data_IF_648107457808
#
_entry.id   IF_648107457808
#
_cell.length_a   1.000
_cell.length_b   1.000
_cell.length_c   1.000
_cell.angle_alpha   90.00
_cell.angle_beta   90.00
_cell.angle_gamma   90.00
#
_symmetry.space_group_name_H-M   'P 1'
#
loop_
_entity.id
_entity.type
_entity.pdbx_description
1 polymer ?
#
# COMPACT_ATOMS: atom_id res chain seq x y z
N UNK A 1 -4.91 -13.63 -39.73
CA UNK A 1 -5.50 -13.21 -40.20
C UNK A 1 -6.67 -14.14 -38.26
N UNK A 2 -6.76 -12.91 -37.41
CA UNK A 2 -7.43 -13.23 -36.41
C UNK A 2 -8.12 -11.87 -36.04
N UNK A 3 -9.23 -11.88 -37.51
CA UNK A 3 -9.85 -10.62 -37.47
C UNK A 3 -11.23 -10.50 -36.36
N UNK A 4 -11.68 -10.00 -35.15
CA UNK A 4 -12.92 -9.44 -34.65
C UNK A 4 -14.11 -10.48 -35.15
N UNK A 5 -14.68 -10.85 -34.14
CA UNK A 5 -15.94 -11.39 -33.88
C UNK A 5 -15.84 -12.83 -33.02
N UNK A 6 -14.84 -13.89 -33.43
CA UNK A 6 -15.54 -14.98 -32.57
C UNK A 6 -14.28 -15.69 -31.18
N UNK A 7 -15.10 -14.99 -30.14
CA UNK A 7 -14.74 -15.32 -28.40
C UNK A 7 -14.71 -16.60 -28.37
N UNK A 8 -12.77 -17.13 -28.51
CA UNK A 8 -12.53 -18.13 -28.38
C UNK A 8 -12.95 -18.87 -27.16
N UNK A 9 -13.48 -20.69 -26.87
CA UNK A 9 -13.81 -20.82 -26.14
C UNK A 9 -13.03 -21.10 -25.22
N UNK A 10 -14.08 -20.42 -23.89
CA UNK A 10 -12.99 -20.42 -22.42
C UNK A 10 -12.08 -21.65 -22.42
N UNK A 11 -12.31 -22.83 -22.53
CA UNK A 11 -11.72 -23.92 -22.22
C UNK A 11 -10.20 -23.76 -23.11
N UNK A 12 -10.42 -22.99 -24.49
CA UNK A 12 -9.22 -22.72 -25.53
C UNK A 12 -8.48 -21.45 -25.02
N UNK A 13 -8.87 -20.95 -24.22
CA UNK A 13 -8.60 -19.63 -24.06
C UNK A 13 -7.49 -20.33 -22.68
N UNK A 14 -7.96 -20.93 -21.51
CA UNK A 14 -7.80 -21.72 -20.38
C UNK A 14 -6.28 -21.88 -20.96
N UNK A 15 -6.23 -23.42 -21.99
CA UNK A 15 -5.29 -24.05 -22.31
C UNK A 15 -4.16 -23.29 -22.81
N UNK A 16 -4.46 -22.16 -23.73
CA UNK A 16 -3.67 -21.23 -24.61
C UNK A 16 -2.86 -20.75 -22.90
N UNK A 17 -3.19 -19.95 -22.27
CA UNK A 17 -2.74 -19.31 -21.34
C UNK A 17 -1.90 -20.19 -20.19
N UNK A 18 -2.05 -21.38 -20.34
CA UNK A 18 -1.40 -22.57 -19.25
C UNK A 18 -0.14 -22.92 -20.03
N UNK A 19 -0.16 -23.31 -21.23
CA UNK A 19 0.49 -23.42 -22.22
C UNK A 19 1.68 -22.10 -22.22
N UNK A 20 1.68 -20.93 -22.38
CA UNK A 20 2.30 -19.73 -22.42
C UNK A 20 2.83 -19.66 -20.95
N UNK A 21 2.48 -20.23 -20.03
CA UNK A 21 3.00 -20.14 -18.65
C UNK A 21 3.79 -20.83 -18.55
N UNK A 22 3.48 -21.96 -18.76
CA UNK A 22 4.63 -23.23 -18.58
C UNK A 22 5.66 -23.20 -19.94
N UNK A 23 5.38 -22.10 -20.77
CA UNK A 23 7.23 -22.24 -21.51
C UNK A 23 7.66 -20.85 -20.83
N UNK A 24 7.25 -20.06 -20.04
CA UNK A 24 7.78 -18.94 -19.50
C UNK A 24 8.10 -19.42 -18.30
N UNK A 25 7.64 -20.55 -17.81
CA UNK A 25 8.40 -21.01 -15.87
C UNK A 25 9.42 -22.09 -16.53
N UNK A 26 9.51 -22.40 -17.80
CA UNK A 26 10.15 -23.91 -18.27
C UNK A 26 11.64 -23.67 -18.61
N UNK A 27 12.05 -22.31 -19.44
CA UNK A 27 13.68 -22.20 -19.87
C UNK A 27 13.28 -20.42 -20.25
N UNK A 28 14.68 -19.58 -19.61
CA UNK A 28 15.09 -18.35 -19.69
C UNK A 28 14.99 -17.97 -20.78
N UNK A 29 15.79 -18.83 -21.91
CA UNK A 29 16.22 -17.90 -23.16
C UNK A 29 14.38 -18.38 -24.15
N UNK A 30 14.29 -19.43 -23.86
CA UNK A 30 12.54 -19.35 -24.58
C UNK A 30 11.75 -18.56 -24.08
N UNK A 31 11.61 -18.31 -22.66
CA UNK A 31 10.23 -17.44 -22.75
C UNK A 31 10.89 -15.72 -23.14
N UNK A 32 12.45 -15.41 -22.81
CA UNK A 32 12.62 -14.14 -23.38
C UNK A 32 12.42 -13.84 -24.78
N UNK A 33 12.20 -14.63 -25.59
CA UNK A 33 11.70 -14.76 -26.95
C UNK A 33 10.51 -14.64 -26.99
N UNK A 34 9.83 -15.21 -25.94
CA UNK A 34 8.21 -15.30 -25.87
C UNK A 34 7.83 -14.27 -25.71
N UNK A 35 8.43 -13.35 -24.52
CA UNK A 35 8.16 -12.02 -23.57
C UNK A 35 8.72 -10.76 -24.83
N UNK A 36 7.08 -10.81 -25.34
CA UNK A 36 6.79 -9.42 -26.46
C UNK A 36 5.52 -8.63 -25.96
N UNK A 37 6.43 -7.80 -26.84
CA UNK A 37 4.67 -5.99 -26.70
C UNK A 37 3.38 -6.80 -26.69
N UNK A 38 3.52 -7.49 -27.93
CA UNK A 38 2.07 -8.36 -28.38
C UNK A 38 2.15 -9.40 -27.24
N UNK A 39 2.67 -10.12 -26.76
CA UNK A 39 2.14 -11.09 -25.96
C UNK A 39 1.68 -10.31 -24.44
N UNK A 40 2.06 -9.00 -24.49
CA UNK A 40 1.50 -8.49 -22.82
C UNK A 40 0.32 -7.58 -23.08
N UNK A 41 0.11 -7.33 -24.50
CA UNK A 41 -1.25 -6.81 -25.20
C UNK A 41 -2.01 -7.47 -24.58
N UNK A 42 -2.09 -9.18 -25.30
CA UNK A 42 -2.74 -10.37 -25.28
C UNK A 42 -3.13 -10.74 -24.13
N UNK A 43 -2.12 -11.05 -23.16
CA UNK A 43 -2.75 -11.16 -21.62
C UNK A 43 -3.47 -9.84 -21.49
N UNK A 44 -3.34 -8.66 -21.42
CA UNK A 44 -3.59 -7.87 -20.65
C UNK A 44 -5.76 -7.72 -21.50
N UNK A 45 -5.66 -8.28 -22.67
CA UNK A 45 -6.96 -8.44 -23.34
C UNK A 45 -7.89 -9.85 -22.93
N UNK A 46 -6.68 -10.87 -21.87
CA UNK A 46 -7.22 -11.50 -21.61
C UNK A 46 -7.73 -11.50 -20.37
N UNK A 47 -7.36 -10.15 -19.10
CA UNK A 47 -7.78 -9.86 -18.03
C UNK A 47 -9.00 -8.98 -18.32
N UNK A 48 -9.17 -8.43 -19.34
CA UNK A 48 -10.06 -7.18 -19.44
C UNK A 48 -11.29 -8.03 -20.12
N UNK A 49 -11.00 -9.75 -21.00
CA UNK A 49 -12.46 -9.62 -21.56
C UNK A 49 -12.85 -10.89 -20.21
N UNK A 50 -12.13 -11.33 -19.54
CA UNK A 50 -12.81 -12.05 -18.08
C UNK A 50 -13.55 -11.11 -17.33
N UNK A 51 -13.66 -9.70 -17.24
CA UNK A 51 -14.11 -8.66 -16.83
C UNK A 51 -15.62 -8.54 -17.28
N UNK A 52 -16.11 -8.48 -18.34
CA UNK A 52 -16.91 -8.17 -19.11
C UNK A 52 -17.66 -9.36 -19.39
N UNK A 53 -17.07 -10.67 -19.44
CA UNK A 53 -17.81 -12.25 -19.51
C UNK A 53 -19.32 -11.88 -18.80
N UNK A 54 -20.13 -12.60 -19.56
CA UNK A 54 -21.80 -12.74 -19.02
C UNK A 54 -21.51 -13.62 -18.83
N UNK A 55 -20.95 -14.76 -18.92
CA UNK A 55 -20.68 -16.23 -18.43
C UNK A 55 -20.91 -16.36 -16.88
N UNK A 56 -20.38 -17.49 -16.74
CA UNK A 56 -19.65 -18.35 -15.08
C UNK A 56 -18.24 -17.80 -15.43
N UNK A 57 -17.40 -17.00 -14.39
CA UNK A 57 -16.24 -16.91 -14.35
C UNK A 57 -15.09 -17.59 -13.85
N UNK A 58 -14.52 -18.38 -14.96
CA UNK A 58 -13.21 -19.31 -14.52
C UNK A 58 -11.98 -18.12 -13.85
N UNK A 59 -12.07 -18.81 -12.40
CA UNK A 59 -11.10 -17.87 -11.66
C UNK A 59 -9.74 -17.72 -12.27
N UNK A 60 -9.79 -19.10 -12.42
CA UNK A 60 -8.06 -19.93 -12.70
C UNK A 60 -7.75 -19.86 -14.17
N UNK A 61 -8.12 -19.24 -15.30
CA UNK A 61 -8.11 -18.31 -16.31
C UNK A 61 -7.24 -17.01 -15.57
N UNK A 62 -7.93 -16.00 -14.61
CA UNK A 62 -7.63 -14.67 -14.21
C UNK A 62 -5.93 -14.69 -13.44
N UNK A 63 -6.01 -16.01 -12.56
CA UNK A 63 -5.02 -16.90 -12.02
C UNK A 63 -4.11 -16.77 -12.76
N UNK A 64 -4.08 -18.05 -13.29
CA UNK A 64 -2.81 -18.16 -14.29
C UNK A 64 -2.72 -17.04 -14.95
N UNK A 65 -3.33 -15.89 -15.89
CA UNK A 65 -3.04 -14.97 -16.49
C UNK A 65 -1.93 -13.75 -15.97
N UNK A 66 -2.13 -13.67 -14.36
CA UNK A 66 -1.51 -13.09 -13.38
C UNK A 66 0.02 -13.65 -13.24
N UNK A 67 -0.34 -14.73 -12.96
CA UNK A 67 0.83 -15.22 -12.62
C UNK A 67 1.92 -15.75 -13.85
N UNK A 68 1.35 -15.87 -15.09
CA UNK A 68 2.20 -15.49 -16.39
C UNK A 68 2.61 -14.16 -16.10
N UNK A 69 2.38 -12.75 -16.22
CA UNK A 69 2.48 -11.44 -16.29
C UNK A 69 3.47 -11.65 -14.73
N UNK A 70 3.62 -12.07 -13.61
CA UNK A 70 4.22 -11.97 -12.90
C UNK A 70 5.71 -12.86 -13.18
N UNK A 71 5.48 -13.82 -14.02
CA UNK A 71 6.98 -14.95 -14.21
C UNK A 71 7.45 -13.69 -15.56
N UNK A 72 6.90 -13.40 -16.58
CA UNK A 72 7.64 -12.39 -17.10
C UNK A 72 8.13 -11.12 -16.60
N UNK A 73 8.28 -10.92 -15.72
CA UNK A 73 8.48 -9.56 -14.85
C UNK A 73 9.80 -10.24 -14.04
N UNK A 74 9.93 -11.42 -13.13
CA UNK A 74 10.74 -12.18 -13.00
C UNK A 74 12.00 -12.48 -13.88
N UNK A 75 11.20 -12.55 -14.86
CA UNK A 75 12.49 -12.96 -15.96
C UNK A 75 13.28 -11.82 -16.30
N UNK A 76 12.26 -11.01 -16.91
CA UNK A 76 13.20 -9.44 -17.41
C UNK A 76 14.19 -8.93 -16.24
N UNK A 77 13.31 -9.01 -14.80
CA UNK A 77 14.15 -8.45 -13.95
C UNK A 77 15.82 -9.11 -13.72
N UNK A 78 15.59 -10.56 -13.77
CA UNK A 78 16.72 -10.94 -13.61
C UNK A 78 17.60 -11.22 -14.79
N UNK A 79 17.47 -10.66 -16.07
CA UNK A 79 18.01 -10.28 -17.57
C UNK A 79 18.83 -9.11 -17.77
N UNK A 80 19.78 -9.63 -18.46
CA UNK A 80 20.37 -8.50 -18.83
C UNK A 80 19.23 -7.35 -19.70
N UNK A 81 19.72 -5.76 -19.90
CA UNK A 81 18.81 -4.95 -20.05
C UNK A 81 18.85 -5.46 -22.30
N UNK A 82 20.02 -5.79 -22.71
CA UNK A 82 20.42 -5.56 -23.98
C UNK A 82 19.34 -6.92 -24.65
N UNK A 83 19.15 -8.28 -23.30
CA UNK A 83 18.46 -9.54 -23.95
C UNK A 83 16.92 -9.18 -23.95
N UNK A 84 16.37 -7.98 -23.25
CA UNK A 84 15.10 -7.97 -23.19
C UNK A 84 14.45 -7.17 -24.26
N UNK A 85 13.36 -7.86 -24.86
CA UNK A 85 12.46 -7.27 -25.95
C UNK A 85 11.63 -6.48 -25.22
N UNK A 86 11.34 -6.45 -24.00
CA UNK A 86 10.13 -5.36 -23.59
C UNK A 86 10.85 -5.13 -22.15
N UNK A 87 10.79 -3.55 -21.54
CA UNK A 87 10.70 -3.08 -20.59
C UNK A 87 10.05 -3.34 -19.23
N UNK A 88 10.01 -3.66 -18.17
CA UNK A 88 9.13 -3.89 -17.07
C UNK A 88 8.51 -2.93 -17.24
N UNK A 89 8.23 -1.58 -17.22
CA UNK A 89 7.55 -0.86 -17.05
C UNK A 89 6.36 -0.82 -18.05
N UNK A 90 6.99 -1.35 -19.40
CA UNK A 90 5.85 -1.27 -20.17
C UNK A 90 4.68 -2.32 -20.00
N UNK A 91 5.18 -3.45 -18.96
CA UNK A 91 3.98 -4.49 -18.23
C UNK A 91 3.19 -3.82 -17.66
N UNK A 92 3.97 -3.32 -16.32
CA UNK A 92 3.38 -2.50 -15.75
C UNK A 92 2.50 -1.07 -15.98
N UNK A 93 2.88 -0.33 -16.66
CA UNK A 93 2.19 0.43 -17.66
C UNK A 93 0.77 -0.24 -18.38
N UNK A 94 0.63 -1.60 -18.99
CA UNK A 94 -0.63 -1.93 -19.15
C UNK A 94 -1.14 -2.52 -18.73
N UNK A 95 -0.18 -3.20 -17.52
CA UNK A 95 -1.20 -3.45 -15.85
C UNK A 95 -1.75 -2.47 -15.10
N UNK A 96 -1.49 -1.21 -14.85
CA UNK A 96 -2.12 -0.39 -14.33
C UNK A 96 -3.66 0.03 -15.09
N UNK A 97 -3.25 0.05 -16.85
CA UNK A 97 -4.62 0.53 -17.17
C UNK A 97 -5.73 -0.62 -16.88
N UNK A 98 -5.38 -1.70 -16.93
CA UNK A 98 -6.24 -2.60 -16.96
C UNK A 98 -6.86 -2.30 -15.23
N UNK A 99 -6.05 -2.09 -14.30
CA UNK A 99 -6.63 -2.06 -13.28
C UNK A 99 -7.42 -0.87 -12.80
N UNK A 100 -6.77 0.47 -13.51
CA UNK A 100 -7.52 1.73 -13.27
C UNK A 100 -9.16 2.00 -14.74
N UNK A 101 -9.19 0.76 -14.93
CA UNK A 101 -10.20 0.82 -16.25
C UNK A 101 -11.70 1.35 -15.40
N UNK A 102 -11.85 2.45 -15.77
CA UNK A 102 -13.31 3.47 -14.77
C UNK A 102 -14.44 2.80 -15.43
N UNK A 103 -14.57 2.78 -16.97
CA UNK A 103 -16.03 2.14 -17.70
C UNK A 103 -15.11 1.25 -18.42
N UNK A 104 -16.54 0.31 -18.99
CA UNK A 104 -16.14 -0.68 -19.93
C UNK A 104 -15.33 -0.26 -21.21
N UNK A 105 -14.05 -0.92 -22.11
CA UNK A 105 -13.38 -0.81 -22.63
C UNK A 105 -14.12 -0.53 -24.46
N UNK A 106 -15.56 -0.54 -24.03
CA UNK A 106 -16.04 -0.93 -25.16
C UNK A 106 -17.58 0.03 -25.14
N UNK A 107 -17.86 0.61 -26.12
CA UNK A 107 -19.12 1.44 -25.75
C UNK A 107 -20.78 0.63 -26.11
N UNK A 108 -21.32 0.25 -24.70
CA UNK A 108 -22.65 -0.47 -25.07
C UNK A 108 -23.44 -0.16 -23.98
N UNK A 109 -23.83 0.73 -24.18
CA UNK A 109 -24.94 1.63 -23.01
C UNK A 109 -25.91 0.73 -22.57
N UNK A 110 -25.91 -0.38 -22.70
CA UNK A 110 -27.16 -1.46 -22.94
C UNK A 110 -27.04 -3.24 -21.90
N UNK A 111 -25.33 -2.95 -21.56
CA UNK A 111 -25.59 -4.62 -20.49
C UNK A 111 -25.04 -4.17 -19.29
N UNK A 112 -25.02 -2.79 -18.81
CA UNK A 112 -24.79 -2.87 -16.98
C UNK A 112 -25.70 -2.92 -16.25
N UNK A 113 -25.54 -4.43 -16.00
CA UNK A 113 -26.04 -5.30 -15.00
C UNK A 113 -24.93 -4.82 -13.78
N UNK A 114 -25.20 -5.15 -12.65
CA UNK A 114 -24.15 -5.72 -11.32
C UNK A 114 -23.43 -6.15 -11.66
N UNK A 115 -23.60 -7.61 -12.52
CA UNK A 115 -22.51 -8.64 -12.71
C UNK A 115 -20.83 -7.88 -13.20
N UNK A 116 -20.51 -6.55 -13.95
CA UNK A 116 -19.65 -6.22 -14.10
C UNK A 116 -18.97 -5.66 -13.44
N UNK A 117 -19.44 -5.02 -12.48
CA UNK A 117 -18.93 -4.51 -11.15
C UNK A 117 -17.80 -5.09 -10.24
N UNK A 118 -18.60 -6.41 -10.28
CA UNK A 118 -18.25 -7.75 -9.29
C UNK A 118 -17.23 -8.40 -9.89
N UNK A 119 -17.07 -7.96 -11.68
CA UNK A 119 -16.13 -8.61 -11.99
C UNK A 119 -14.82 -7.48 -11.79
N UNK A 120 -14.67 -6.54 -11.93
CA UNK A 120 -13.64 -5.29 -11.86
C UNK A 120 -13.41 -5.25 -10.43
N UNK A 121 -14.19 -5.49 -10.06
CA UNK A 121 -13.91 -5.64 -8.76
C UNK A 121 -12.88 -6.36 -8.05
N UNK A 122 -13.25 -7.91 -8.40
CA UNK A 122 -12.56 -9.32 -8.31
C UNK A 122 -11.21 -9.45 -9.10
N UNK A 123 -11.34 -8.59 -10.21
CA UNK A 123 -9.82 -8.24 -10.97
C UNK A 123 -8.77 -7.88 -10.71
N UNK A 124 -8.99 -6.35 -10.07
CA UNK A 124 -8.75 -5.65 -9.15
C UNK A 124 -8.14 -5.90 -8.13
N UNK A 125 -8.83 -7.04 -7.29
CA UNK A 125 -8.28 -7.41 -5.78
C UNK A 125 -7.38 -8.79 -6.32
N UNK A 126 -7.63 -9.27 -7.20
CA UNK A 126 -6.26 -10.53 -7.91
C UNK A 126 -4.79 -9.53 -7.99
N UNK A 127 -5.38 -8.48 -8.76
CA UNK A 127 -4.28 -8.00 -9.62
C UNK A 127 -3.76 -7.18 -8.29
N UNK A 128 -4.22 -6.16 -7.55
CA UNK A 128 -3.83 -5.86 -6.23
C UNK A 128 -2.94 -6.51 -5.42
N UNK A 129 -3.60 -8.18 -5.19
CA UNK A 129 -3.02 -9.08 -4.92
C UNK A 129 -1.74 -9.42 -4.56
N UNK A 130 -1.45 -9.66 -6.31
CA UNK A 130 -0.86 -10.57 -7.38
C UNK A 130 0.76 -9.17 -7.20
N UNK A 131 0.31 -8.21 -7.19
CA UNK A 131 1.16 -6.74 -7.38
C UNK A 131 2.00 -6.89 -5.59
N UNK A 132 1.43 -7.40 -4.60
CA UNK A 132 2.02 -7.04 -3.17
C UNK A 132 3.02 -7.99 -3.54
N UNK A 133 3.14 -9.36 -3.85
CA UNK A 133 3.55 -10.21 -3.60
C UNK A 133 5.00 -10.52 -4.16
N UNK A 134 5.11 -9.48 -5.50
CA UNK A 134 6.09 -9.46 -6.03
C UNK A 134 6.76 -8.36 -6.29
N UNK A 135 6.32 -7.11 -6.03
CA UNK A 135 6.87 -5.98 -6.16
C UNK A 135 8.00 -5.49 -4.90
N UNK A 136 7.07 -5.95 -3.56
CA UNK A 136 7.75 -5.63 -2.04
C UNK A 136 9.36 -5.69 -1.77
N UNK A 137 9.72 -6.81 -2.99
CA UNK A 137 11.29 -6.89 -2.95
C UNK A 137 12.36 -6.97 -3.83
N UNK A 138 11.37 -6.43 -4.61
CA UNK A 138 12.31 -6.52 -6.06
C UNK A 138 12.03 -5.04 -6.91
N UNK A 139 11.03 -4.61 -6.67
CA UNK A 139 10.86 -3.11 -7.90
C UNK A 139 11.05 -1.84 -6.83
N UNK A 140 10.10 -2.57 -5.70
CA UNK A 140 10.33 -0.68 -5.08
C UNK A 140 9.02 0.01 -5.05
N UNK A 141 8.20 0.51 -3.78
CA UNK A 141 6.92 1.43 -3.99
C UNK A 141 6.95 2.76 -4.92
N UNK A 142 8.73 3.40 -5.18
CA UNK A 142 8.72 4.17 -5.80
C UNK A 142 8.14 3.98 -7.32
N UNK A 143 8.65 2.95 -7.89
CA UNK A 143 8.30 2.99 -9.52
C UNK A 143 6.26 2.95 -9.43
N UNK A 144 6.18 2.12 -8.27
CA UNK A 144 4.17 1.93 -8.13
C UNK A 144 4.02 3.90 -8.08
N UNK A 145 4.40 4.76 -7.60
CA UNK A 145 4.17 5.88 -7.12
C UNK A 145 3.92 6.42 -8.75
N UNK A 146 5.60 6.31 -9.23
CA UNK A 146 5.33 6.92 -10.77
C UNK A 146 4.63 6.74 -11.87
N UNK A 147 4.11 5.52 -11.58
CA UNK A 147 3.59 4.79 -12.55
C UNK A 147 1.97 5.26 -12.49
N UNK A 148 1.49 5.57 -10.77
CA UNK A 148 0.25 6.41 -10.02
C UNK A 148 -0.45 7.20 -10.54
N UNK A 149 0.89 7.81 -11.05
CA UNK A 149 1.06 9.48 -11.17
C UNK A 149 1.09 9.89 -12.64
N UNK A 150 1.80 8.84 -13.50
CA UNK A 150 1.83 8.87 -14.46
C UNK A 150 0.17 8.51 -15.24
N UNK A 151 -0.94 8.73 -14.16
CA UNK A 151 -2.18 8.21 -14.63
C UNK A 151 -3.52 9.08 -14.49
N UNK A 152 -4.24 9.05 -15.11
CA UNK A 152 -5.96 9.41 -14.86
C UNK A 152 -6.01 9.26 -13.44
N UNK A 153 -7.03 10.57 -12.75
CA UNK A 153 -7.13 10.86 -11.59
C UNK A 153 -7.75 9.07 -10.90
N UNK A 154 -6.78 9.06 -9.56
CA UNK A 154 -7.27 7.89 -9.21
C UNK A 154 -8.43 6.78 -8.71
N UNK A 155 -9.35 6.62 -8.67
CA UNK A 155 -10.83 5.94 -8.44
C UNK A 155 -11.21 5.30 -6.73
N UNK A 156 -12.13 5.49 -6.32
CA UNK A 156 -12.24 5.01 -4.65
C UNK A 156 -11.91 3.65 -4.72
N UNK A 157 -12.37 2.70 -5.42
CA UNK A 157 -11.73 1.36 -5.25
C UNK A 157 -10.36 1.03 -5.23
N UNK A 158 -9.69 1.54 -5.87
CA UNK A 158 -8.15 1.96 -6.01
C UNK A 158 -7.39 2.35 -4.25
N UNK A 159 -8.00 3.66 -4.10
CA UNK A 159 -7.58 3.61 -2.90
C UNK A 159 -8.11 3.17 -1.92
N UNK A 160 -9.51 2.27 -1.63
CA UNK A 160 -9.68 1.07 -0.68
C UNK A 160 -8.73 -0.16 -1.05
N UNK A 161 -8.21 -0.47 -2.13
CA UNK A 161 -7.66 -1.48 -2.65
C UNK A 161 -5.81 -1.02 -1.85
N UNK A 162 -5.70 0.27 -1.79
CA UNK A 162 -4.20 0.35 -1.38
C UNK A 162 -4.00 0.69 0.36
N UNK A 163 -5.34 0.57 0.93
CA UNK A 163 -5.58 0.57 2.33
C UNK A 163 -5.43 -0.85 2.47
N UNK A 164 -6.28 -1.69 1.72
CA UNK A 164 -6.24 -3.11 1.93
C UNK A 164 -4.68 -3.81 1.78
N UNK A 165 -4.04 -3.12 1.13
CA UNK A 165 -2.23 -3.54 0.97
C UNK A 165 -1.42 -2.63 1.81
N UNK A 166 -2.27 -2.05 2.97
CA UNK A 166 -1.33 -1.44 3.88
C UNK A 166 -1.75 -2.60 4.95
N UNK A 167 -2.72 -3.16 5.21
CA UNK A 167 -3.18 -3.95 6.04
C UNK A 167 -2.94 -5.71 6.05
N UNK A 168 -2.12 -5.75 4.30
CA UNK A 168 -2.27 -6.99 3.83
C UNK A 168 -3.48 -7.89 4.17
N UNK A 169 -4.61 -7.54 4.22
CA UNK A 169 -5.99 -7.87 4.72
C UNK A 169 -7.03 -6.90 3.66
N UNK A 170 -8.31 -7.44 4.19
CA UNK A 170 -9.55 -6.66 3.57
C UNK A 170 -9.56 -5.43 3.98
N UNK A 171 -9.84 -4.07 4.04
CA UNK A 171 -9.83 -3.03 4.17
C UNK A 171 -11.06 -2.97 4.98
N UNK A 172 -11.46 -3.06 6.02
CA UNK A 172 -13.06 -2.75 6.75
C UNK A 172 -13.23 -1.47 7.91
N UNK A 173 -13.87 -0.69 7.29
CA UNK A 173 -13.77 0.91 8.70
C UNK A 173 -14.32 0.40 9.91
N UNK A 174 -14.88 -0.63 9.90
CA UNK A 174 -15.42 -0.94 10.57
C UNK A 174 -14.60 -2.10 11.88
N UNK A 175 -13.47 -2.31 11.18
CA UNK A 175 -12.69 -3.39 11.58
C UNK A 175 -11.49 -3.42 11.31
N UNK A 176 -10.36 -2.35 11.93
CA UNK A 176 -8.87 -1.83 11.34
C UNK A 176 -8.42 -3.08 11.68
N UNK A 177 -7.26 -3.46 10.97
CA UNK A 177 -6.13 -4.59 11.32
C UNK A 177 -4.90 -3.81 11.74
N UNK A 178 -3.76 -4.40 11.70
CA UNK A 178 -2.63 -4.30 12.09
C UNK A 178 -2.46 -3.11 10.46
N UNK A 179 -1.32 -2.39 10.93
CA UNK A 179 -0.38 -2.05 9.57
C UNK A 179 0.65 -3.11 9.50
N UNK A 180 0.78 -4.22 8.22
CA UNK A 180 1.74 -4.89 8.13
C UNK A 180 2.91 -4.15 6.87
N UNK A 181 2.53 -3.10 6.25
CA UNK A 181 3.20 -2.34 5.40
C UNK A 181 2.40 -1.14 5.40
N UNK A 182 3.52 -0.05 5.71
CA UNK A 182 3.88 1.43 5.91
C UNK A 182 3.83 2.24 4.71
N UNK A 183 4.32 1.66 3.22
CA UNK A 183 4.45 1.87 2.13
C UNK A 183 3.45 2.69 1.07
N UNK A 184 1.85 1.87 1.14
CA UNK A 184 0.78 2.25 0.59
C UNK A 184 0.04 3.74 0.96
N UNK A 185 0.15 3.54 2.68
CA UNK A 185 0.05 4.61 3.56
C UNK A 185 0.92 6.27 3.01
N UNK A 186 2.41 6.07 2.89
CA UNK A 186 2.62 7.33 2.75
C UNK A 186 2.65 7.63 1.15
N UNK A 187 2.69 6.33 0.37
CA UNK A 187 2.08 7.01 -1.21
C UNK A 187 0.62 7.63 -0.70
N UNK A 188 -0.27 7.36 -0.65
CA UNK A 188 -1.13 8.06 -0.15
C UNK A 188 -1.33 9.81 0.44
N UNK A 189 -0.61 9.58 1.02
CA UNK A 189 -0.24 11.09 1.60
C UNK A 189 0.27 11.58 0.59
N UNK A 190 1.28 11.26 -0.31
CA UNK A 190 2.19 11.95 -0.86
C UNK A 190 1.20 12.59 -2.65
N UNK A 191 0.46 11.57 -2.55
CA UNK A 191 -0.82 11.61 -3.48
C UNK A 191 -1.82 13.13 -3.44
N UNK A 192 -1.95 13.03 -2.04
CA UNK A 192 -3.62 13.96 -1.59
C UNK A 192 -3.45 14.84 -2.62
N UNK A 193 -2.19 16.08 -2.42
CA UNK A 193 -2.12 17.32 -2.98
C UNK A 193 -2.66 17.46 -4.68
N UNK A 194 -2.14 16.28 -5.17
CA UNK A 194 -2.65 16.15 -6.12
C UNK A 194 -3.77 15.66 -6.89
N UNK A 195 -4.12 15.16 -5.86
CA UNK A 195 -6.13 14.53 -6.34
C UNK A 195 -6.81 15.97 -6.88
N UNK A 196 -7.48 15.57 -7.72
CA UNK A 196 -8.50 17.24 -8.27
C UNK A 196 -9.56 17.24 -7.92
N UNK A 197 -10.37 15.58 -7.50
CA UNK A 197 -11.38 15.57 -6.77
C UNK A 197 -11.58 16.10 -5.32
N UNK A 198 -11.87 17.12 -4.74
CA UNK A 198 -11.80 17.47 -3.23
C UNK A 198 -12.69 16.04 -2.44
N UNK A 199 -13.27 15.95 -2.67
CA UNK A 199 -13.84 14.48 -1.99
C UNK A 199 -13.17 13.45 -1.76
N UNK A 200 -12.19 13.44 -2.60
CA UNK A 200 -11.42 12.17 -2.85
C UNK A 200 -10.17 12.65 -2.00
N UNK A 201 -9.98 14.07 -1.83
CA UNK A 201 -9.06 14.36 -0.38
C UNK A 201 -9.07 14.14 0.70
N UNK A 202 -10.49 14.60 1.07
CA UNK A 202 -11.26 14.42 2.06
C UNK A 202 -11.51 12.82 2.65
N UNK A 203 -11.83 12.00 1.53
CA UNK A 203 -11.83 10.82 1.61
C UNK A 203 -10.56 10.05 2.05
N UNK A 204 -9.82 10.15 1.29
CA UNK A 204 -8.39 9.77 1.96
C UNK A 204 -7.71 10.12 3.45
N UNK A 205 -7.77 11.13 3.26
CA UNK A 205 -7.20 11.75 4.58
C UNK A 205 -8.19 11.34 5.83
N UNK A 206 -9.29 10.79 5.66
CA UNK A 206 -9.72 9.99 6.92
C UNK A 206 -10.03 8.94 6.93
N UNK A 207 -9.51 8.10 5.69
CA UNK A 207 -9.15 7.03 5.75
C UNK A 207 -7.97 6.34 6.83
N UNK A 208 -6.91 7.28 6.14
CA UNK A 208 -5.56 7.63 6.92
C UNK A 208 -5.45 7.58 8.44
N UNK A 209 -6.40 8.41 8.84
CA UNK A 209 -7.10 9.04 10.49
C UNK A 209 -7.18 7.48 10.90
N UNK A 210 -8.57 7.00 10.30
CA UNK A 210 -8.81 5.55 10.42
C UNK A 210 -7.74 4.99 11.17
N UNK A 211 -6.53 4.82 9.83
CA UNK A 211 -5.84 3.23 10.03
C UNK A 211 -4.36 3.70 10.72
N UNK A 212 -4.37 4.73 10.94
CA UNK A 212 -3.23 5.35 11.14
C UNK A 212 -3.36 5.24 12.64
N UNK A 213 -4.62 5.84 13.21
CA UNK A 213 -4.77 6.00 14.90
C UNK A 213 -5.57 4.90 15.17
N UNK A 214 -5.83 3.55 14.82
CA UNK A 214 -6.38 2.58 15.17
C UNK A 214 -6.08 1.74 16.30
N UNK A 215 -4.55 1.52 16.41
CA UNK A 215 -4.20 1.15 17.91
C UNK A 215 -2.97 2.05 17.91
N UNK A 216 -2.12 1.45 19.45
CA UNK A 216 -0.81 2.21 19.40
C UNK A 216 -0.05 1.90 18.29
N UNK A 217 0.61 0.29 18.57
CA UNK A 217 0.99 -0.60 17.02
C UNK A 217 1.14 0.28 15.92
N UNK A 218 -0.05 0.43 15.26
CA UNK A 218 -0.21 1.48 13.93
C UNK A 218 0.55 3.06 13.95
N UNK A 219 -0.05 3.66 15.16
CA UNK A 219 0.74 4.59 15.16
C UNK A 219 2.46 4.75 15.26
N UNK A 220 2.91 4.02 16.03
CA UNK A 220 4.15 3.49 15.98
C UNK A 220 4.49 3.04 14.73
N UNK A 221 4.51 2.12 13.79
CA UNK A 221 4.28 1.79 12.32
C UNK A 221 4.73 3.15 11.46
N UNK A 222 3.25 3.98 11.72
CA UNK A 222 3.28 5.28 10.98
C UNK A 222 4.90 6.54 11.09
N UNK A 223 4.90 6.58 12.89
CA UNK A 223 5.70 7.07 13.11
C UNK A 223 7.39 6.51 12.99
N UNK A 224 7.78 5.24 12.56
CA UNK A 224 9.53 4.77 12.49
C UNK A 224 9.58 4.87 10.99
N UNK A 225 8.26 4.84 9.83
CA UNK A 225 7.77 4.85 8.50
C UNK A 225 8.14 6.42 7.90
N UNK A 226 8.12 7.10 9.04
CA UNK A 226 8.47 9.26 8.73
C UNK A 226 7.36 9.39 8.51
N UNK A 227 6.09 8.71 8.85
CA UNK A 227 4.76 9.93 7.97
C UNK A 227 4.43 10.67 8.44
N UNK A 228 4.92 11.78 9.56
CA UNK A 228 5.20 12.89 9.99
C UNK A 228 5.33 13.58 8.83
N UNK A 229 6.74 13.21 8.77
CA UNK A 229 7.38 14.05 7.74
C UNK A 229 6.67 14.19 5.77
N UNK A 230 6.12 12.68 5.64
CA UNK A 230 5.31 12.64 4.05
C UNK A 230 4.13 13.90 4.68
N UNK A 231 3.54 14.14 5.65
CA UNK A 231 2.25 15.06 5.99
C UNK A 231 2.73 15.95 6.21
N UNK A 232 3.99 16.60 6.40
CA UNK A 232 4.17 17.98 6.42
C UNK A 232 4.72 18.37 5.10
N UNK A 233 4.95 17.45 4.14
CA UNK A 233 5.58 17.88 2.72
C UNK A 233 4.11 18.37 2.28
N UNK A 234 3.12 17.19 2.31
CA UNK A 234 1.82 17.76 1.65
C UNK A 234 1.27 18.58 1.97
N UNK A 235 1.46 19.26 3.27
CA UNK A 235 0.88 20.47 3.59
C UNK A 235 1.56 21.63 3.28
N UNK A 236 2.78 21.10 2.91
CA UNK A 236 3.90 22.84 2.47
C UNK A 236 3.77 22.62 1.50
N UNK A 237 3.63 21.78 0.80
CA UNK A 237 2.93 21.29 -1.05
C UNK A 237 2.07 23.00 -1.71
N UNK A 238 2.60 23.36 -2.20
CA UNK A 238 1.57 24.91 -2.50
C UNK A 238 0.38 24.79 -3.34
N UNK A 239 0.04 23.75 -3.46
CA UNK A 239 -1.35 23.35 -3.95
C UNK A 239 -1.97 23.71 -2.60
N UNK A 240 -3.32 23.88 -2.66
CA UNK A 240 -4.22 24.55 -1.88
C UNK A 240 -5.28 23.04 -1.50
N UNK A 241 -5.08 22.87 -0.38
CA UNK A 241 -5.86 21.66 0.27
C UNK A 241 -7.63 21.99 0.63
N UNK A 242 -8.23 21.06 0.51
CA UNK A 242 -9.36 21.15 1.03
C UNK A 242 -9.05 21.41 2.30
N UNK A 243 -10.22 22.48 3.21
CA UNK A 243 -9.92 22.60 4.43
C UNK A 243 -10.40 21.66 5.69
N UNK A 244 -11.26 20.27 5.26
CA UNK A 244 -11.59 19.59 5.69
C UNK A 244 -10.76 17.85 5.70
N UNK A 245 -9.30 18.38 4.54
CA UNK A 245 -8.59 17.31 4.17
C UNK A 245 -7.55 17.91 5.17
N UNK A 246 -6.93 19.39 5.39
CA UNK A 246 -6.11 19.54 5.98
C UNK A 246 -6.60 20.24 7.17
N UNK A 247 -7.30 19.78 8.31
CA UNK A 247 -7.74 19.27 9.39
C UNK A 247 -7.24 17.84 9.93
N UNK A 248 -7.72 16.98 9.24
CA UNK A 248 -7.45 15.94 9.05
C UNK A 248 -6.42 15.22 8.91
N UNK A 249 -5.45 15.75 8.44
CA UNK A 249 -3.58 15.86 8.35
C UNK A 249 -3.30 16.15 9.40
N UNK A 250 -3.53 17.43 9.76
CA UNK A 250 -2.94 18.05 10.97
C UNK A 250 -3.56 17.46 12.63
N UNK A 251 -4.63 16.69 12.25
CA UNK A 251 -5.58 15.76 13.61
C UNK A 251 -4.60 14.68 13.61
N UNK A 252 -4.47 14.06 12.36
CA UNK A 252 -2.91 12.95 12.27
C UNK A 252 -1.19 13.33 12.65
N UNK A 253 -0.96 14.67 12.15
CA UNK A 253 0.30 15.01 12.81
C UNK A 253 0.13 15.36 14.46
N UNK A 254 -1.01 15.61 15.12
CA UNK A 254 -1.03 15.35 16.55
C UNK A 254 -0.88 14.15 17.23
N UNK A 255 -1.84 13.20 16.41
CA UNK A 255 -1.67 11.61 17.21
C UNK A 255 -0.19 11.25 17.22
N UNK A 256 0.18 11.32 15.91
CA UNK A 256 1.68 10.74 15.44
C UNK A 256 2.50 11.44 16.54
N UNK A 257 2.38 12.89 16.43
CA UNK A 257 3.58 13.73 16.79
C UNK A 257 3.57 13.55 18.68
N UNK A 258 2.77 13.43 19.39
CA UNK A 258 2.46 12.79 20.68
C UNK A 258 3.22 11.52 21.21
N UNK A 259 3.68 10.66 20.24
CA UNK A 259 4.65 9.81 20.70
C UNK A 259 6.34 10.23 20.14
N UNK A 260 6.64 10.68 18.89
CA UNK A 260 7.81 11.02 18.70
C UNK A 260 7.90 12.34 17.57
N UNK A 261 8.37 13.46 17.87
CA UNK A 261 8.67 14.13 17.10
C UNK A 261 9.90 14.66 16.67
N UNK A 262 10.65 14.52 15.50
CA UNK A 262 11.86 15.14 15.21
C UNK A 262 12.36 16.59 14.79
N UNK A 263 14.07 17.20 15.53
CA UNK A 263 14.24 18.50 15.34
C UNK A 263 13.15 18.82 13.57
N UNK A 264 13.77 18.05 12.57
CA UNK A 264 12.93 18.66 11.47
C UNK A 264 11.72 18.62 10.90
N UNK A 265 10.96 17.81 11.83
CA UNK A 265 9.34 17.68 11.62
C UNK A 265 9.14 18.97 12.81
N UNK A 266 9.87 19.09 13.69
CA UNK A 266 9.40 20.10 14.58
C UNK A 266 9.38 21.47 13.84
N UNK A 267 10.38 21.66 13.07
CA UNK A 267 10.32 22.32 12.26
C UNK A 267 9.70 23.14 11.21
N UNK A 268 9.04 22.05 10.65
CA UNK A 268 7.90 21.94 9.60
C UNK A 268 6.82 22.56 10.56
N UNK A 269 6.23 21.84 11.34
CA UNK A 269 5.06 22.31 12.25
C UNK A 269 5.32 24.24 12.04
N UNK A 270 6.20 24.67 12.36
CA UNK A 270 6.77 25.78 12.72
C UNK A 270 6.72 26.79 11.73
N UNK A 271 6.96 25.94 10.52
CA UNK A 271 6.91 27.14 9.40
C UNK A 271 5.29 27.06 8.82
N UNK A 272 4.47 25.94 9.19
CA UNK A 272 3.07 26.19 8.80
C UNK A 272 2.39 26.83 9.23
N UNK A 273 2.97 27.89 10.36
CA UNK A 273 2.28 29.18 11.50
C UNK A 273 2.76 30.43 10.85
N UNK A 274 3.38 30.43 8.74
CA UNK A 274 3.96 31.86 8.49
C UNK A 274 3.93 31.43 7.54
N UNK A 275 3.12 32.62 6.87
CA UNK A 275 3.55 32.70 5.17
C UNK A 275 4.50 33.58 5.22
N UNK A 276 5.21 33.66 3.62
CA UNK A 276 6.48 34.61 3.03
C UNK A 276 6.32 35.96 3.26
N UNK A 277 4.73 35.87 3.21
CA UNK A 277 4.06 37.60 3.88
C UNK A 277 3.53 37.75 4.78
N UNK A 278 3.15 39.27 4.81
CA UNK A 278 2.77 39.83 6.60
C UNK A 278 1.40 38.72 6.94
N UNK A 279 0.57 37.89 6.37
CA UNK A 279 -0.17 37.06 6.81
C UNK A 279 -0.01 35.38 7.29
N UNK A 280 -1.15 35.17 8.14
CA UNK A 280 -1.11 33.83 8.90
C UNK A 280 -1.19 32.59 8.24
N UNK A 281 -0.44 31.41 8.15
CA UNK A 281 -1.06 30.49 7.32
C UNK A 281 -2.24 30.23 7.66
N UNK A 282 -3.22 29.37 6.72
CA UNK A 282 -4.31 29.35 6.75
C UNK A 282 -4.34 28.33 8.21
N UNK A 283 -3.27 27.22 8.42
CA UNK A 283 -3.59 26.22 8.97
C UNK A 283 -2.77 26.83 10.24
N UNK A 284 -2.04 28.15 11.06
CA UNK A 284 -1.64 28.47 11.97
C UNK A 284 -2.20 27.89 13.30
N UNK A 285 -3.78 28.32 13.36
CA UNK A 285 -4.90 27.84 14.49
C UNK A 285 -4.72 26.74 14.41
N UNK A 286 -5.04 25.78 13.65
CA UNK A 286 -4.80 24.51 13.84
C UNK A 286 -3.88 23.49 14.21
N UNK A 287 -2.30 24.06 13.63
CA UNK A 287 -1.05 23.88 14.25
C UNK A 287 -0.60 24.18 15.28
N UNK A 288 -1.29 25.59 15.86
CA UNK A 288 -0.69 25.66 17.13
C UNK A 288 -1.56 25.05 18.02
N UNK A 289 -3.21 24.56 17.83
CA UNK A 289 -3.70 23.49 18.63
C UNK A 289 -2.99 21.94 18.83
N UNK A 290 -2.88 21.85 17.42
CA UNK A 290 -1.83 20.44 17.58
C UNK A 290 -0.83 20.27 18.30
N UNK A 291 0.11 21.46 18.16
CA UNK A 291 0.88 21.65 19.09
C UNK A 291 0.74 21.35 20.61
N UNK A 292 0.04 22.69 21.03
CA UNK A 292 -0.36 22.39 22.20
C UNK A 292 -0.39 21.05 23.22
N UNK A 293 -1.48 20.37 21.99
CA UNK A 293 -2.59 19.41 22.48
C UNK A 293 -1.43 18.28 22.85
N UNK A 294 0.02 18.03 21.89
CA UNK A 294 1.46 17.33 22.07
C UNK A 294 1.89 17.60 23.39
N UNK A 295 1.97 18.31 23.08
CA UNK A 295 2.61 19.28 24.25
C UNK A 295 2.20 19.07 26.22
N UNK A 296 0.80 18.24 26.25
CA UNK A 296 -0.20 18.18 26.77
C UNK A 296 0.29 16.23 27.41
N UNK A 297 0.75 16.66 28.71
CA UNK A 297 0.82 15.00 29.30
C UNK A 297 -0.40 14.68 29.77
N UNK A 298 -1.31 14.70 29.07
CA UNK A 298 -2.76 13.96 29.16
C UNK A 298 -2.79 12.47 29.03
N UNK A 299 -2.65 11.39 30.08
CA UNK A 299 -2.78 10.12 30.10
C UNK A 299 -2.15 9.27 30.85
N UNK A 300 -1.52 7.97 31.07
CA UNK A 300 -1.17 7.56 31.59
C UNK A 300 0.32 7.66 31.22
N UNK A 301 1.48 7.24 32.03
CA UNK A 301 3.10 7.47 32.50
C UNK A 301 3.08 6.67 30.99
N UNK A 302 3.80 7.03 30.02
CA UNK A 302 3.99 6.34 28.71
C UNK A 302 5.28 5.65 28.99
N UNK A 303 5.76 4.56 28.45
CA UNK A 303 6.87 4.01 28.05
C UNK A 303 7.55 5.07 27.46
N UNK A 304 8.95 5.31 28.02
CA UNK A 304 9.89 6.68 27.09
C UNK A 304 10.94 5.76 25.89
N UNK A 305 10.34 4.51 25.67
CA UNK A 305 10.98 3.34 24.62
C UNK A 305 9.83 2.90 24.60
N UNK A 306 9.55 1.91 23.50
CA UNK A 306 8.49 0.87 22.91
C UNK A 306 9.67 -0.32 22.03
N UNK A 307 9.36 -1.50 22.20
CA UNK A 307 10.36 -2.76 21.47
C UNK A 307 9.18 -3.29 20.77
N UNK A 308 9.37 -3.41 19.98
CA UNK A 308 8.91 -4.22 18.56
C UNK A 308 9.30 -5.71 18.87
N UNK A 309 9.24 -6.32 19.40
CA UNK A 309 9.13 -7.82 19.55
C UNK A 309 8.66 -8.99 18.39
N UNK A 310 7.58 -8.92 18.32
CA UNK A 310 7.29 -9.21 16.61
C UNK A 310 8.05 -10.23 16.11
N UNK A 311 8.80 -9.40 15.43
CA UNK A 311 10.12 -10.50 14.44
C UNK A 311 10.51 -11.73 15.21
N UNK A 312 10.50 -12.85 14.64
CA UNK A 312 11.23 -13.98 15.46
C UNK A 312 12.64 -13.76 15.67
N UNK A 313 13.46 -12.80 15.31
CA UNK A 313 15.01 -12.55 15.74
C UNK A 313 14.85 -11.07 16.88
N UNK A 314 14.25 -10.30 16.86
CA UNK A 314 14.07 -9.22 17.53
C UNK A 314 14.54 -9.66 19.10
N UNK A 315 15.15 -9.23 19.32
CA UNK A 315 15.43 -9.01 21.41
C UNK A 315 16.04 -7.44 21.80
N UNK A 316 16.05 -8.14 23.22
CA UNK A 316 16.89 -6.47 24.09
C UNK A 316 18.26 -6.78 24.00
N UNK A 317 19.08 -6.37 23.09
CA UNK A 317 20.52 -6.48 22.77
C UNK A 317 21.47 -5.83 24.48
N UNK A 318 21.58 -6.09 25.03
CA UNK A 318 22.55 -5.41 26.40
C UNK A 318 24.07 -5.13 25.31
N UNK A 319 24.33 -3.73 25.84
CA UNK A 319 25.66 -4.07 25.07
C UNK A 319 26.81 -4.70 26.02
N UNK A 320 27.84 -5.14 25.13
CA UNK A 320 28.83 -5.54 25.79
C UNK A 320 29.52 -4.91 26.64
N UNK A 321 29.31 -4.71 27.93
CA UNK A 321 30.07 -4.27 28.83
C UNK A 321 31.51 -4.78 28.91
N UNK A 322 32.36 -4.07 28.46
CA UNK A 322 34.10 -4.53 28.57
C UNK A 322 34.23 -4.64 29.89
N UNK A 323 34.17 -3.97 31.23
CA UNK A 323 34.54 -4.12 31.93
C UNK A 323 33.52 -3.92 33.28
N UNK A 324 33.27 -4.89 33.91
CA UNK A 324 32.14 -4.55 35.07
C UNK A 324 32.55 -4.12 36.85
N UNK A 325 31.82 -3.21 36.98
CA UNK A 325 32.50 -2.43 37.99
C UNK A 325 32.20 -3.10 39.73
N UNK A 326 32.48 -4.70 39.08
CA UNK A 326 32.12 -5.80 40.34
C UNK A 326 31.71 -7.22 40.06
N UNK A 327 31.00 -7.76 41.10
CA UNK A 327 30.87 -9.15 40.27
C UNK A 327 29.76 -9.36 39.79
N UNK A 328 28.70 -8.63 39.55
CA UNK A 328 27.35 -8.97 38.79
C UNK A 328 26.54 -7.30 38.46
N UNK A 329 25.19 -7.29 38.03
CA UNK A 329 24.71 -6.27 38.00
C UNK A 329 23.32 -6.64 37.94
N UNK A 330 22.39 -5.56 38.36
CA UNK A 330 21.16 -5.80 38.21
C UNK A 330 20.54 -4.58 38.04
N UNK A 331 19.70 -4.89 36.91
CA UNK A 331 18.84 -3.48 36.48
C UNK A 331 17.09 -3.64 36.41
N UNK A 332 16.47 -2.47 36.80
CA UNK A 332 14.94 -2.43 36.52
C UNK A 332 14.36 -2.22 35.61
N UNK A 333 13.64 -2.46 35.39
CA UNK A 333 13.14 -2.25 33.73
C UNK A 333 10.97 -2.38 33.87
N UNK A 334 10.63 -1.12 33.34
CA UNK A 334 9.01 -1.34 33.48
C UNK A 334 9.01 -1.59 32.00
N UNK A 335 8.24 -3.55 32.03
CA UNK A 335 7.84 -3.73 30.76
C UNK A 335 6.39 -2.95 30.51
N UNK A 336 4.93 -2.47 29.59
CA UNK A 336 3.87 -2.38 29.27
C UNK A 336 4.21 -3.48 28.30
N UNK A 337 3.43 -4.82 28.41
CA UNK A 337 2.79 -5.61 27.57
C UNK A 337 1.16 -4.65 26.69
N UNK A 338 1.14 -4.44 25.60
CA UNK A 338 -0.14 -4.01 24.94
C UNK A 338 -0.73 -5.37 24.53
N UNK A 339 -1.88 -5.75 24.83
CA UNK A 339 -2.97 -6.72 24.51
C UNK A 339 -3.68 -6.23 23.56
N UNK A 340 -2.95 -5.81 22.31
CA UNK A 340 -3.71 -5.49 21.31
C UNK A 340 -4.04 -6.71 20.53
N UNK A 341 -3.36 -7.58 20.66
CA UNK A 341 -3.92 -9.21 20.47
C UNK A 341 -5.44 -9.51 20.69
N UNK A 342 -6.30 -9.02 19.96
CA UNK A 342 -7.48 -9.61 19.67
C UNK A 342 -7.27 -10.93 19.00
N UNK A 343 -6.90 -12.14 19.72
CA UNK A 343 -7.48 -13.18 19.36
C UNK A 343 -8.45 -13.72 18.57
N UNK A 344 -8.04 -14.03 17.17
CA UNK A 344 -9.06 -14.82 16.52
C UNK A 344 -9.18 -15.99 17.13
N UNK A 345 -10.42 -16.80 17.08
CA UNK A 345 -10.09 -17.76 18.14
C UNK A 345 -9.99 -18.92 18.12
N UNK A 346 -8.68 -19.19 17.26
CA UNK A 346 -7.71 -20.19 17.09
C UNK A 346 -7.76 -21.46 18.67
N UNK A 347 -8.02 -22.37 18.19
CA UNK A 347 -8.12 -23.57 19.10
C UNK A 347 -6.61 -24.20 19.75
N UNK A 348 -6.41 -23.64 20.97
CA UNK A 348 -5.22 -24.43 22.08
C UNK A 348 -3.63 -23.84 21.33
N UNK A 349 -3.79 -22.84 21.28
CA UNK A 349 -1.90 -22.79 21.55
C UNK A 349 -1.34 -22.82 22.78
N UNK A 350 -0.55 -23.79 23.18
CA UNK A 350 0.25 -24.23 24.75
C UNK A 350 0.63 -23.08 24.24
N UNK A 351 1.25 -22.25 25.97
CA UNK A 351 2.01 -21.49 26.38
C UNK A 351 3.84 -22.04 26.30
N UNK A 352 4.52 -21.41 25.51
CA UNK A 352 5.87 -22.01 25.59
C UNK A 352 6.15 -21.74 27.21
N UNK A 353 6.77 -22.04 28.09
CA UNK A 353 7.06 -21.54 29.35
C UNK A 353 8.58 -21.60 28.80
N UNK A 354 9.44 -20.43 28.75
CA UNK A 354 11.01 -20.52 29.11
C UNK A 354 11.41 -20.63 30.64
N UNK A 355 11.73 -21.59 30.46
CA UNK A 355 12.53 -21.62 31.68
C UNK A 355 12.18 -22.82 33.10
N UNK A 356 12.64 -23.71 33.12
CA UNK A 356 12.09 -24.86 33.92
C UNK A 356 12.70 -24.88 35.77
#
# INVERSE_FOLDING_TARGET
AFHNGDNLPELVKLRLVHLYGAIITGNKTNALILISQSSVEVLMLVLQSWCVSQGPRNLRILQLTLNCLISMIHILHSSNPGQRRVEIRHILDSYFKVLNSDRPLYSAERLAGPHWEEGLLTLRINMLRMYWEVFKERIGYSHLFEVLKSRSQPTRPLLEKLLSMALEGVYNPDYIGCIENEQPLLILVQWIPELAPRDLQILVSERLNQVCDSSLRNRMTCVQAGMVGHILAALDGGMELDAKCAENLIRLLQVLGRLSIKPTELRGLLKLLRTEGSGAHPYATPVIRALSAMARRDGPDRALQYFDLTPSMSGIMVPTMQKWPGTGFAFHAWVCLNDDFREEPTTGRKRKQLYR
#
